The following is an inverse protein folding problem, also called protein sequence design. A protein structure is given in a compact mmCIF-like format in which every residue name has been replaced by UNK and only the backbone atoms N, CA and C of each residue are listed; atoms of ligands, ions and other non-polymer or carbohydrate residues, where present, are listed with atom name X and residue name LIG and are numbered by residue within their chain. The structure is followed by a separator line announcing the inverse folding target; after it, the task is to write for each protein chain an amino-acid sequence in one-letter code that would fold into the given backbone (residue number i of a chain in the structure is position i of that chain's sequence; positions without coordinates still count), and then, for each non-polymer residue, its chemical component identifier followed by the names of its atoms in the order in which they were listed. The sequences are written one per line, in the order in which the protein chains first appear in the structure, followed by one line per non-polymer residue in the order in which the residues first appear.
data_IF_320327455105
#
_entry.id   IF_320327455105
#
_cell.length_a   1.000
_cell.length_b   1.000
_cell.length_c   1.000
_cell.angle_alpha   90.00
_cell.angle_beta   90.00
_cell.angle_gamma   90.00
#
_symmetry.space_group_name_H-M   'P 1'
#
loop_
_entity.id
_entity.type
_entity.pdbx_description
1 polymer ?
#
# COMPACT_ATOMS: atom_id res chain seq x y z
N UNK A 1 -28.37 -19.00 -4.41
CA UNK A 1 -27.42 -17.82 -4.70
C UNK A 1 -27.88 -16.96 -3.61
N UNK A 2 -27.31 -17.25 -2.45
CA UNK A 2 -27.42 -16.06 -1.48
C UNK A 2 -26.73 -14.92 -1.52
N UNK A 3 -27.18 -13.61 -1.31
CA UNK A 3 -26.63 -12.93 -1.85
C UNK A 3 -25.02 -12.23 -0.66
N UNK A 4 -24.24 -12.14 -1.75
CA UNK A 4 -23.26 -11.00 -1.76
C UNK A 4 -23.01 -10.03 -0.31
N UNK A 5 -24.23 -9.86 0.07
CA UNK A 5 -23.99 -8.90 1.04
C UNK A 5 -23.50 -9.39 2.68
N UNK A 6 -23.50 -10.81 2.80
CA UNK A 6 -23.12 -11.52 3.90
C UNK A 6 -21.64 -10.95 4.31
N UNK A 7 -20.64 -11.20 2.92
CA UNK A 7 -19.31 -10.91 2.74
C UNK A 7 -18.69 -9.78 3.01
N UNK A 8 -19.58 -8.52 3.26
CA UNK A 8 -19.05 -7.23 2.95
C UNK A 8 -18.66 -6.85 4.46
N UNK A 9 -19.70 -7.44 5.61
CA UNK A 9 -19.17 -6.80 6.55
C UNK A 9 -18.02 -6.97 7.21
N UNK A 10 -17.29 -8.22 7.22
CA UNK A 10 -16.47 -8.49 7.47
C UNK A 10 -14.91 -8.20 6.65
N UNK A 11 -14.84 -8.19 5.47
CA UNK A 11 -13.94 -6.91 5.05
C UNK A 11 -14.12 -6.07 5.59
N UNK A 12 -15.30 -5.07 5.60
CA UNK A 12 -14.97 -3.70 6.04
C UNK A 12 -14.27 -3.69 7.53
N UNK A 13 -14.71 -4.39 8.36
CA UNK A 13 -14.22 -4.82 9.52
C UNK A 13 -12.81 -4.83 9.48
N UNK A 14 -12.19 -5.94 8.24
CA UNK A 14 -11.17 -5.92 8.41
C UNK A 14 -10.22 -5.15 8.00
N UNK A 15 -10.93 -4.16 6.89
CA UNK A 15 -9.87 -3.05 6.59
C UNK A 15 -9.93 -2.30 7.70
N UNK A 16 -11.19 -2.09 8.66
CA UNK A 16 -11.44 -1.07 9.12
C UNK A 16 -9.93 -1.06 10.57
N UNK A 17 -10.01 -2.45 10.83
CA UNK A 17 -8.88 -3.23 11.78
C UNK A 17 -7.49 -2.77 10.82
N UNK A 18 -7.14 -2.97 9.81
CA UNK A 18 -6.02 -2.49 9.08
C UNK A 18 -5.66 -1.16 9.13
N UNK A 19 -6.59 -0.21 9.06
CA UNK A 19 -6.27 1.05 9.00
C UNK A 19 -6.42 1.63 10.27
N UNK A 20 -6.72 1.14 11.46
CA UNK A 20 -6.70 1.38 13.10
C UNK A 20 -5.66 1.05 13.42
N UNK A 21 -4.84 -0.38 13.42
CA UNK A 21 -3.89 -0.90 13.77
C UNK A 21 -2.34 -0.05 12.94
N UNK A 22 -2.65 -0.10 11.65
CA UNK A 22 -1.75 0.80 10.92
C UNK A 22 -1.49 2.49 12.07
N UNK A 23 -2.63 3.21 11.76
CA UNK A 23 -2.14 4.23 12.75
C UNK A 23 -2.12 4.19 14.18
N UNK A 24 -2.53 2.99 14.63
CA UNK A 24 -2.40 3.10 16.11
C UNK A 24 -0.67 2.69 16.15
N UNK A 25 -0.18 1.84 15.40
CA UNK A 25 1.25 1.28 15.99
C UNK A 25 2.40 2.10 14.81
N UNK A 26 1.53 3.04 13.31
CA UNK A 26 3.14 3.46 12.93
C UNK A 26 2.61 5.19 13.20
N UNK A 27 1.75 5.64 13.58
CA UNK A 27 1.44 7.02 13.87
C UNK A 27 1.97 8.22 14.11
N UNK A 28 3.11 7.87 14.82
CA UNK A 28 3.93 8.59 15.60
C UNK A 28 5.07 8.85 14.48
N UNK A 29 4.72 8.43 13.15
CA UNK A 29 5.93 8.61 12.28
C UNK A 29 5.27 9.66 11.69
N UNK A 30 4.33 9.92 11.40
CA UNK A 30 4.37 11.54 10.75
C UNK A 30 4.51 12.62 11.39
N UNK A 31 4.96 12.48 12.72
CA UNK A 31 5.65 13.73 13.23
C UNK A 31 7.45 13.54 13.51
N UNK A 32 8.32 12.29 12.69
CA UNK A 32 9.27 12.29 12.42
C UNK A 32 9.87 13.05 11.20
N UNK A 33 11.14 14.10 11.20
CA UNK A 33 11.82 14.21 10.13
C UNK A 33 12.12 13.38 9.35
N UNK A 34 12.42 13.66 7.71
CA UNK A 34 13.02 13.25 6.79
C UNK A 34 14.40 12.75 7.35
N UNK A 35 14.62 11.58 6.82
CA UNK A 35 16.12 11.11 6.95
C UNK A 35 16.36 10.14 6.74
N UNK A 36 17.63 9.87 6.82
CA UNK A 36 18.71 8.54 6.17
C UNK A 36 18.63 9.22 4.37
N UNK A 37 18.12 8.43 3.54
CA UNK A 37 18.07 8.49 1.93
C UNK A 37 17.17 9.79 1.61
N UNK A 38 15.86 9.97 2.48
CA UNK A 38 14.67 10.93 2.34
C UNK A 38 15.52 12.51 2.07
N UNK A 39 17.06 12.67 2.53
CA UNK A 39 17.46 13.94 2.83
C UNK A 39 17.94 14.52 1.02
N UNK A 40 18.63 13.30 0.68
CA UNK A 40 18.87 13.46 -0.71
C UNK A 40 17.65 13.07 -1.67
N UNK A 41 16.95 12.39 -1.70
CA UNK A 41 15.94 11.88 -2.35
C UNK A 41 14.98 13.40 -2.88
N UNK A 42 14.41 13.57 -1.57
CA UNK A 42 13.27 14.41 -1.77
C UNK A 42 14.08 16.01 -2.58
N UNK A 43 14.88 16.72 -2.21
CA UNK A 43 15.13 17.64 -3.49
C UNK A 43 15.75 17.11 -4.60
N UNK A 44 16.20 15.95 -4.97
CA UNK A 44 16.21 15.29 -5.94
C UNK A 44 14.77 15.28 -6.86
N UNK A 45 13.69 14.64 -6.04
CA UNK A 45 12.89 14.49 -6.98
C UNK A 45 11.72 15.97 -7.08
N UNK A 46 12.15 16.97 -6.31
CA UNK A 46 11.65 18.13 -6.36
C UNK A 46 12.59 19.16 -7.51
N UNK A 47 13.52 18.90 -7.87
CA UNK A 47 14.54 19.56 -8.98
C UNK A 47 14.42 18.31 -10.65
N UNK A 48 14.30 17.70 -10.52
CA UNK A 48 14.17 16.43 -11.70
C UNK A 48 12.55 16.26 -12.18
N UNK A 49 12.94 16.57 -13.53
CA UNK A 49 11.56 16.26 -14.80
C UNK A 49 11.00 15.13 -14.53
N UNK A 50 9.57 14.99 -14.72
CA UNK A 50 9.01 13.75 -14.56
C UNK A 50 9.50 12.98 -15.72
N UNK A 51 9.60 12.92 -16.59
CA UNK A 51 10.20 12.38 -17.69
C UNK A 51 11.24 12.10 -17.48
N UNK A 52 12.33 12.50 -17.07
CA UNK A 52 13.85 12.14 -16.79
C UNK A 52 14.00 11.18 -15.69
N UNK A 53 13.00 10.53 -14.88
CA UNK A 53 12.78 9.01 -14.05
C UNK A 53 12.66 8.11 -14.71
N UNK A 54 12.41 7.73 -15.94
CA UNK A 54 12.16 6.54 -16.81
C UNK A 54 13.05 6.61 -17.31
N UNK A 55 14.66 7.65 -17.48
CA UNK A 55 15.77 7.65 -18.57
C UNK A 55 16.61 7.50 -17.99
N UNK A 56 16.83 8.03 -16.18
CA UNK A 56 18.21 8.28 -15.30
C UNK A 56 17.45 7.32 -13.89
N UNK A 57 18.78 7.16 -13.25
CA UNK A 57 18.44 6.51 -12.15
C UNK A 57 18.54 7.25 -10.70
N UNK A 58 18.05 7.02 -9.83
CA UNK A 58 18.20 7.69 -8.03
C UNK A 58 19.47 8.09 -8.03
N UNK A 59 19.59 8.79 -6.96
CA UNK A 59 20.80 9.60 -5.92
C UNK A 59 21.82 8.45 -5.87
N UNK A 60 20.79 7.04 -4.91
CA UNK A 60 21.66 6.20 -5.09
C UNK A 60 21.87 4.82 -5.93
N UNK A 61 21.62 4.99 -7.11
CA UNK A 61 22.29 4.20 -8.16
C UNK A 61 20.70 3.44 -8.13
N UNK A 62 19.35 3.73 -7.40
CA UNK A 62 18.13 3.12 -7.75
C UNK A 62 17.51 3.28 -9.25
N UNK A 63 16.65 2.27 -9.92
CA UNK A 63 15.62 2.63 -10.67
C UNK A 63 14.44 2.42 -10.51
N UNK A 64 13.60 3.39 -9.47
CA UNK A 64 11.80 3.47 -9.37
C UNK A 64 11.48 4.43 -10.24
N UNK A 65 11.22 4.21 -11.45
CA UNK A 65 10.74 5.20 -11.97
C UNK A 65 9.09 5.82 -11.85
N UNK A 66 8.42 4.78 -10.85
CA UNK A 66 6.68 5.11 -10.54
C UNK A 66 6.65 5.43 -9.51
N UNK A 67 7.29 5.17 -8.59
CA UNK A 67 8.21 6.01 -6.90
C UNK A 67 8.06 7.51 -7.31
N UNK A 68 9.45 7.49 -8.17
CA UNK A 68 9.51 8.89 -8.03
C UNK A 68 8.53 9.66 -8.85
N UNK A 69 7.84 9.17 -9.90
CA UNK A 69 6.63 9.86 -10.71
C UNK A 69 5.61 10.16 -9.78
N UNK A 70 5.33 9.08 -9.14
CA UNK A 70 4.18 9.63 -8.22
C UNK A 70 4.29 10.79 -6.39
N UNK A 71 5.96 10.97 -6.50
CA UNK A 71 6.33 11.94 -5.40
C UNK A 71 6.48 12.85 -6.37
N UNK A 72 6.82 13.06 -8.02
CA UNK A 72 6.58 14.00 -8.53
C UNK A 72 5.45 14.86 -8.70
N UNK A 73 4.38 13.70 -8.61
CA UNK A 73 2.84 14.39 -8.87
C UNK A 73 2.77 14.77 -8.12
N UNK A 74 2.82 14.39 -6.60
CA UNK A 74 2.48 14.83 -5.35
C UNK A 74 2.98 16.39 -5.22
N UNK A 75 4.39 16.63 -5.21
CA UNK A 75 5.08 17.89 -5.60
C UNK A 75 4.16 18.89 -6.41
N UNK A 76 4.13 18.47 -7.41
CA UNK A 76 3.58 19.05 -8.63
C UNK A 76 2.12 19.79 -7.64
N UNK A 77 1.00 19.08 -7.29
CA UNK A 77 -0.39 19.04 -6.63
C UNK A 77 -0.24 19.71 -5.09
N UNK A 78 1.18 19.74 -4.26
CA UNK A 78 0.89 20.61 -3.91
C UNK A 78 1.95 21.83 -3.28
N UNK A 79 3.05 21.82 -4.07
CA UNK A 79 4.28 22.82 -3.90
C UNK A 79 5.24 22.43 -3.26
N UNK A 80 4.94 21.47 -2.51
CA UNK A 80 6.40 20.55 -1.56
C UNK A 80 5.92 19.18 -1.02
N UNK A 81 7.05 18.55 -0.83
CA UNK A 81 7.31 16.92 -0.21
C UNK A 81 7.32 17.13 1.63
N UNK A 82 6.50 17.91 2.26
CA UNK A 82 6.66 17.82 3.72
C UNK A 82 6.67 16.30 4.14
N UNK A 83 7.34 16.48 5.28
CA UNK A 83 7.81 14.72 5.96
C UNK A 83 6.71 13.94 6.26
N UNK A 84 5.89 14.94 7.08
CA UNK A 84 4.37 13.96 7.89
C UNK A 84 3.29 13.83 6.49
N UNK A 85 3.31 14.35 5.01
CA UNK A 85 2.59 14.05 4.08
C UNK A 85 3.20 12.69 3.25
N UNK A 86 5.12 12.65 3.32
CA UNK A 86 5.03 11.52 2.96
C UNK A 86 5.09 10.25 3.19
N UNK A 87 4.85 10.55 4.82
CA UNK A 87 5.03 9.69 6.07
C UNK A 87 3.27 9.13 5.97
N UNK A 88 2.43 9.91 5.69
CA UNK A 88 1.26 9.54 5.92
C UNK A 88 0.99 8.74 4.20
N UNK A 89 1.27 9.12 3.31
CA UNK A 89 1.62 8.14 2.19
C UNK A 89 1.86 7.19 2.41
N UNK A 90 3.13 6.91 3.17
CA UNK A 90 3.58 5.22 3.28
C UNK A 90 2.63 4.77 4.31
N UNK A 91 1.76 5.36 5.29
CA UNK A 91 1.02 4.87 6.30
C UNK A 91 -0.18 4.56 5.51
N UNK A 92 -0.89 5.39 4.62
CA UNK A 92 -1.68 4.46 3.93
C UNK A 92 -1.51 3.35 2.67
N UNK A 93 -0.36 3.40 2.22
CA UNK A 93 -0.42 2.14 1.52
C UNK A 93 0.39 1.08 1.81
N UNK A 94 0.75 1.52 3.50
CA UNK A 94 0.79 -0.05 4.03
C UNK A 94 -0.59 -0.50 4.79
N UNK A 95 -1.38 0.24 5.24
CA UNK A 95 -2.94 0.23 5.40
C UNK A 95 -3.65 -0.32 4.18
N UNK A 96 -3.56 0.04 3.14
CA UNK A 96 -4.14 -0.70 2.17
C UNK A 96 -3.28 -1.83 1.49
N UNK A 97 -2.11 -1.99 1.53
CA UNK A 97 -1.71 -3.73 1.52
C UNK A 97 -2.50 -4.50 3.07
N UNK A 98 -2.97 -4.07 4.32
CA UNK A 98 -3.32 -4.71 5.14
C UNK A 98 -4.61 -5.46 4.63
N UNK A 99 -5.38 -4.26 3.80
CA UNK A 99 -6.97 -4.29 3.38
C UNK A 99 -7.21 -5.72 2.26
N UNK A 100 -6.08 -5.30 1.23
CA UNK A 100 -6.28 -6.22 0.30
C UNK A 100 -5.80 -7.53 1.04
N UNK A 101 -4.30 -7.85 1.90
CA UNK A 101 -4.16 -8.89 2.40
C UNK A 101 -5.80 -9.49 2.95
N UNK A 102 -6.52 -9.02 3.89
CA UNK A 102 -7.72 -9.31 4.15
C UNK A 102 -8.72 -10.00 2.92
N UNK A 103 -9.12 -8.73 2.22
CA UNK A 103 -9.63 -9.57 0.78
C UNK A 103 -9.18 -10.86 0.06
N UNK A 104 -7.88 -11.13 0.19
CA UNK A 104 -7.22 -12.03 -0.81
C UNK A 104 -7.39 -13.42 0.69
N UNK A 105 -7.03 -13.36 2.05
CA UNK A 105 -7.34 -13.92 2.76
C UNK A 105 -9.03 -14.75 2.86
N UNK A 106 -9.93 -13.89 2.63
CA UNK A 106 -11.21 -13.74 2.68
C UNK A 106 -11.86 -15.19 1.79
N UNK A 107 -10.75 -15.25 0.95
CA UNK A 107 -11.52 -16.21 -0.43
C UNK A 107 -11.46 -17.43 0.07
N UNK A 108 -10.99 -17.68 1.04
CA UNK A 108 -10.29 -19.29 1.60
C UNK A 108 -11.15 -19.46 3.00
N UNK A 109 -12.25 -20.85 2.73
CA UNK A 109 -12.50 -21.02 3.51
C UNK A 109 -14.21 -21.08 4.43
N UNK A 110 -14.42 -21.90 5.11
CA UNK A 110 -15.87 -21.92 6.06
C UNK A 110 -15.59 -20.17 7.22
N UNK A 111 -14.29 -19.67 7.17
CA UNK A 111 -14.13 -19.18 8.53
C UNK A 111 -13.59 -17.97 8.20
N UNK A 112 -13.89 -17.45 6.44
CA UNK A 112 -13.48 -16.46 5.58
C UNK A 112 -12.93 -14.67 6.90
N UNK A 113 -13.97 -14.80 7.30
CA UNK A 113 -14.33 -13.18 8.45
C UNK A 113 -12.96 -13.47 9.45
N UNK A 114 -12.77 -14.17 10.09
CA UNK A 114 -11.71 -14.30 11.31
C UNK A 114 -10.32 -14.81 10.67
N UNK A 115 -10.37 -15.45 9.33
CA UNK A 115 -9.06 -15.20 8.59
C UNK A 115 -8.41 -14.19 8.29
N UNK A 116 -9.99 -13.63 7.48
CA UNK A 116 -9.14 -12.36 6.85
C UNK A 116 -8.58 -11.15 7.79
N UNK A 117 -9.32 -11.38 9.19
CA UNK A 117 -8.93 -9.89 10.49
C UNK A 117 -7.51 -10.69 10.53
N UNK A 118 -6.88 -12.01 11.19
CA UNK A 118 -6.26 -12.34 11.68
C UNK A 118 -4.98 -11.89 10.75
N UNK A 119 -5.05 -12.56 9.10
CA UNK A 119 -4.40 -12.12 8.18
C UNK A 119 -3.96 -10.81 8.29
N UNK A 120 -4.79 -9.66 8.05
CA UNK A 120 -4.68 -8.22 7.83
C UNK A 120 -4.13 -7.50 9.39
N UNK A 121 -4.19 -8.39 10.39
CA UNK A 121 -3.56 -7.96 11.76
C UNK A 121 -2.24 -8.54 11.42
N UNK A 122 -1.39 -9.85 11.48
CA UNK A 122 -0.36 -10.42 11.03
C UNK A 122 0.39 -9.47 10.04
N UNK A 123 -0.12 -9.18 9.12
CA UNK A 123 0.79 -8.11 8.05
C UNK A 123 0.69 -7.23 8.61
N UNK A 124 0.00 -6.42 9.31
CA UNK A 124 0.06 -4.52 9.35
C UNK A 124 0.95 -4.72 10.83
N UNK A 125 1.14 -6.09 11.59
CA UNK A 125 1.79 -5.78 13.24
C UNK A 125 3.18 -6.80 12.77
N UNK A 126 3.10 -7.47 11.97
CA UNK A 126 4.16 -8.61 11.38
C UNK A 126 5.79 -7.80 11.63
N UNK A 127 6.94 -8.10 12.18
CA UNK A 127 7.65 -7.47 13.49
C UNK A 127 8.51 -6.87 12.53
N UNK A 128 8.63 -6.35 11.43
CA UNK A 128 10.15 -6.39 10.65
C UNK A 128 9.04 -4.53 10.16
N UNK A 129 8.26 -4.14 9.71
CA UNK A 129 7.36 -2.81 9.35
C UNK A 129 8.66 -1.75 10.04
N UNK A 130 8.86 -1.44 10.76
CA UNK A 130 9.51 -0.45 11.92
C UNK A 130 10.28 0.51 11.18
N UNK A 131 11.45 -0.39 10.26
CA UNK A 131 12.50 0.32 9.30
C UNK A 131 11.31 1.06 7.83
N UNK A 132 10.39 0.07 7.40
CA UNK A 132 9.82 0.15 5.92
C UNK A 132 8.52 1.21 6.02
N UNK A 133 8.00 1.42 6.68
CA UNK A 133 6.82 2.01 7.23
C UNK A 133 6.85 3.41 7.47
N UNK A 134 7.65 3.73 9.20
CA UNK A 134 8.63 5.01 9.40
C UNK A 134 9.35 5.78 8.42
N UNK A 135 10.16 5.25 7.44
CA UNK A 135 10.79 5.68 6.45
C UNK A 135 10.51 6.09 5.57
N UNK A 136 10.13 7.30 4.61
CA UNK A 136 9.34 8.17 3.99
C UNK A 136 9.94 7.28 2.59
N UNK A 137 10.58 7.33 2.44
CA UNK A 137 10.93 7.04 0.99
C UNK A 137 10.75 5.51 0.83
N UNK A 138 10.41 4.67 1.42
CA UNK A 138 10.26 3.12 1.40
C UNK A 138 8.89 2.82 0.67
N UNK A 139 8.19 4.05 0.50
CA UNK A 139 7.13 4.38 -0.62
C UNK A 139 7.01 2.87 -1.50
N UNK A 140 8.14 2.80 -2.07
CA UNK A 140 7.98 1.77 -3.32
C UNK A 140 7.77 0.64 -2.46
N UNK A 141 7.83 0.35 -1.27
CA UNK A 141 7.71 -1.46 -0.77
C UNK A 141 6.15 -1.08 -0.38
N UNK A 142 5.68 -0.58 -0.19
CA UNK A 142 3.97 -0.86 0.31
C UNK A 142 2.90 -0.34 -1.15
N UNK A 143 3.48 0.23 -2.29
CA UNK A 143 3.21 0.46 -3.75
C UNK A 143 3.39 -0.84 -4.55
N UNK A 144 4.50 -1.67 -4.21
CA UNK A 144 4.59 -2.54 -4.70
C UNK A 144 3.79 -3.75 -4.55
N UNK A 145 4.02 -3.88 -3.25
CA UNK A 145 3.10 -5.38 -2.76
C UNK A 145 1.61 -4.46 -2.74
N UNK A 146 0.86 -3.27 -2.70
CA UNK A 146 -0.51 -3.30 -3.47
C UNK A 146 -0.45 -3.21 -4.66
N UNK A 147 0.27 -3.04 -5.66
CA UNK A 147 0.08 -3.22 -7.07
C UNK A 147 0.33 -5.37 -6.93
N UNK A 148 0.70 -5.54 -6.49
CA UNK A 148 0.99 -7.21 -6.81
C UNK A 148 -0.12 -8.03 -6.09
N UNK A 149 -0.64 -7.47 -5.00
CA UNK A 149 -1.95 -8.13 -4.28
C UNK A 149 -2.66 -7.22 -5.23
N UNK A 150 -3.18 -6.61 -5.75
CA UNK A 150 -4.10 -6.21 -6.22
C UNK A 150 -4.63 -6.73 -8.07
N UNK A 151 -3.61 -6.85 -8.55
CA UNK A 151 -3.15 -7.74 -10.09
C UNK A 151 -3.61 -8.99 -9.16
N UNK A 152 -2.93 -9.91 -8.05
CA UNK A 152 -3.02 -10.96 -8.40
C UNK A 152 -4.88 -11.12 -7.90
N UNK A 153 -5.63 -10.19 -6.97
CA UNK A 153 -7.21 -10.20 -6.69
C UNK A 153 -7.85 -9.87 -8.20
N UNK A 154 -7.22 -9.22 -8.91
CA UNK A 154 -8.05 -8.72 -10.10
C UNK A 154 -8.12 -9.66 -11.28
N UNK A 155 -6.57 -10.76 -10.93
CA UNK A 155 -6.78 -12.26 -11.70
C UNK A 155 -7.85 -13.01 -11.20
N UNK A 156 -8.11 -13.38 -10.13
CA UNK A 156 -8.87 -14.40 -9.28
C UNK A 156 -10.08 -13.87 -9.47
N UNK A 157 -10.53 -12.59 -9.26
CA UNK A 157 -11.99 -12.50 -9.65
C UNK A 157 -11.80 -12.57 -11.58
N UNK A 158 -11.21 -12.20 -12.15
CA UNK A 158 -11.66 -12.45 -13.23
C UNK A 158 -11.80 -13.86 -13.63
N UNK A 159 -10.98 -14.74 -13.18
CA UNK A 159 -11.07 -16.26 -13.26
C UNK A 159 -12.24 -16.51 -13.10
N UNK A 160 -12.74 -16.47 -11.59
CA UNK A 160 -13.77 -17.11 -10.80
C UNK A 160 -15.39 -16.19 -12.14
N UNK A 161 -15.04 -14.96 -12.80
CA UNK A 161 -16.71 -14.52 -13.76
C UNK A 161 -16.39 -15.39 -14.47
N UNK A 162 -15.11 -15.64 -15.30
CA UNK A 162 -14.87 -16.61 -16.67
C UNK A 162 -15.01 -18.23 -16.34
N UNK A 163 -15.09 -18.45 -15.11
CA UNK A 163 -15.28 -20.05 -14.86
C UNK A 163 -16.92 -20.30 -14.51
N UNK A 164 -18.00 -19.07 -14.76
CA UNK A 164 -19.18 -19.14 -14.67
C UNK A 164 -19.74 -19.91 -15.44
N UNK A 165 -20.08 -20.86 -15.95
CA UNK A 165 -20.31 -21.58 -17.37
C UNK A 165 -21.23 -21.01 -17.98
N UNK A 166 -21.22 -21.03 -19.47
CA UNK A 166 -21.98 -20.21 -20.33
C UNK A 166 -23.43 -21.27 -20.40
N UNK A 167 -23.89 -21.20 -19.47
CA UNK A 167 -25.13 -21.81 -19.10
C UNK A 167 -26.66 -21.31 -19.06
N UNK A 168 -26.61 -20.14 -20.89
CA UNK A 168 -27.56 -19.85 -21.59
C UNK A 168 -28.04 -20.50 -22.95
#
# INVERSE_FOLDING_TARGET
MKPETDNLRPVVTAALVSLALTLFLYGGALALPLYSDDVLQVPWVEATGTADFWRAVGPYRDYRPLHFTLWRLLYLLTGDLRPGLLHALNLAGHGLCGVLVALLASRWGKRSSLIALLAAAFFVAFPFAFDAVPWAIAFSYPLTTALALGALLAYLHARDVASLPHHL
#
